data_IF_285979616314
#
_entry.id   IF_285979616314
#
_cell.length_a   1.000
_cell.length_b   1.000
_cell.length_c   1.000
_cell.angle_alpha   90.00
_cell.angle_beta   90.00
_cell.angle_gamma   90.00
#
_symmetry.space_group_name_H-M   'P 1'
#
loop_
_entity.id
_entity.type
_entity.pdbx_description
1 polymer ?
#
# COMPACT_ATOMS: atom_id res chain seq x y z
N UNK A 1 -40.14 9.27 5.88
CA UNK A 1 -39.79 7.59 6.08
C UNK A 1 -38.29 7.29 6.42
N UNK A 2 -38.62 6.64 7.66
CA UNK A 2 -37.30 6.08 8.05
C UNK A 2 -35.87 6.04 7.01
N UNK A 3 -34.79 6.37 6.87
CA UNK A 3 -33.71 6.14 6.09
C UNK A 3 -33.31 4.48 6.97
N UNK A 4 -33.45 3.72 6.11
CA UNK A 4 -33.12 2.34 6.19
C UNK A 4 -31.39 1.81 6.05
N UNK A 5 -31.00 1.91 7.59
CA UNK A 5 -29.70 1.59 7.55
C UNK A 5 -29.17 0.32 7.01
N UNK A 6 -27.86 0.19 6.40
CA UNK A 6 -27.13 -1.14 6.04
C UNK A 6 -26.43 -1.64 7.03
N UNK A 7 -26.17 -2.32 7.68
CA UNK A 7 -25.44 -3.38 8.40
C UNK A 7 -23.98 -3.47 7.60
N UNK A 8 -22.89 -2.88 8.08
CA UNK A 8 -21.75 -2.96 6.92
C UNK A 8 -20.42 -3.22 7.68
N UNK A 9 -19.67 -4.34 7.38
CA UNK A 9 -18.60 -4.94 8.25
C UNK A 9 -17.12 -4.50 7.45
N UNK A 10 -16.46 -4.02 8.37
CA UNK A 10 -15.15 -3.51 8.09
C UNK A 10 -13.86 -4.50 8.48
N UNK A 11 -13.00 -4.75 7.82
CA UNK A 11 -11.76 -5.15 8.54
C UNK A 11 -10.61 -3.75 7.75
N UNK A 12 -9.91 -3.26 8.59
CA UNK A 12 -9.00 -2.58 8.64
C UNK A 12 -7.59 -2.91 8.95
N UNK A 13 -6.65 -2.91 8.20
CA UNK A 13 -5.00 -3.41 8.52
C UNK A 13 -4.19 -2.12 7.76
N UNK A 14 -2.90 -2.31 8.75
CA UNK A 14 -2.11 -1.45 7.96
C UNK A 14 -1.05 -1.53 8.16
N UNK A 15 0.35 -1.25 7.43
CA UNK A 15 1.74 -2.13 8.58
C UNK A 15 1.96 -2.89 8.54
N UNK A 16 1.72 -4.28 7.61
CA UNK A 16 1.22 -5.35 7.77
C UNK A 16 3.39 -5.70 7.60
N UNK A 17 3.79 -4.88 6.51
CA UNK A 17 5.44 -5.15 6.20
C UNK A 17 5.40 -6.47 5.46
N UNK A 18 4.80 -7.27 5.23
CA UNK A 18 5.09 -8.58 4.72
C UNK A 18 4.59 -9.20 6.04
N UNK A 19 3.95 -9.08 6.83
CA UNK A 19 3.14 -10.28 8.26
C UNK A 19 1.81 -11.05 7.78
N UNK A 20 2.20 -12.25 7.59
CA UNK A 20 0.70 -12.56 7.65
C UNK A 20 -0.28 -12.37 9.05
N UNK A 21 -2.02 -12.52 8.66
CA UNK A 21 -2.34 -12.18 9.92
C UNK A 21 -2.29 -13.80 10.73
N UNK A 22 -1.94 -13.83 12.40
CA UNK A 22 -1.79 -14.96 12.71
C UNK A 22 -3.53 -15.08 12.81
N UNK A 23 -3.89 -16.91 12.72
CA UNK A 23 -5.21 -17.37 12.70
C UNK A 23 -6.01 -16.50 13.71
N UNK A 24 -5.28 -16.45 15.06
CA UNK A 24 -6.81 -16.43 16.00
C UNK A 24 -6.67 -14.36 16.02
N UNK A 25 -6.04 -13.46 15.07
CA UNK A 25 -6.74 -12.23 14.72
C UNK A 25 -7.44 -12.06 13.50
N UNK A 26 -7.73 -13.10 12.74
CA UNK A 26 -8.39 -13.04 11.66
C UNK A 26 -10.06 -13.07 12.19
N UNK A 27 -10.56 -12.60 11.50
CA UNK A 27 -12.14 -12.57 11.80
C UNK A 27 -13.19 -13.71 11.30
N UNK A 28 -13.39 -14.10 12.47
CA UNK A 28 -14.09 -15.59 12.24
C UNK A 28 -15.22 -15.44 11.17
N UNK A 29 -16.04 -14.34 11.15
CA UNK A 29 -17.22 -14.35 9.82
C UNK A 29 -16.82 -13.34 8.92
N UNK A 30 -17.34 -13.23 7.69
CA UNK A 30 -16.97 -12.93 6.84
C UNK A 30 -17.51 -10.93 6.94
N UNK A 31 -16.56 -10.57 6.06
CA UNK A 31 -16.54 -8.86 6.10
C UNK A 31 -17.02 -8.32 5.07
N UNK A 32 -17.72 -7.35 4.44
CA UNK A 32 -18.07 -6.62 3.40
C UNK A 32 -16.98 -6.31 2.75
N UNK A 33 -16.17 -5.06 3.46
CA UNK A 33 -15.01 -4.93 2.92
C UNK A 33 -13.55 -4.66 3.88
N UNK A 34 -12.45 -4.99 3.05
CA UNK A 34 -11.40 -5.15 3.88
C UNK A 34 -10.64 -3.63 3.31
N UNK A 35 -9.98 -3.08 4.05
CA UNK A 35 -8.95 -2.06 3.79
C UNK A 35 -7.48 -2.06 4.09
N UNK A 36 -6.69 -2.06 2.96
CA UNK A 36 -4.96 -1.76 3.70
C UNK A 36 -4.87 -0.54 3.50
N UNK A 37 -4.18 0.23 4.99
CA UNK A 37 -3.65 1.42 4.80
C UNK A 37 -2.56 1.36 4.50
N UNK A 38 -1.67 1.02 3.27
CA UNK A 38 -0.55 1.34 3.63
C UNK A 38 0.74 0.50 4.27
N UNK A 39 1.98 0.56 3.69
CA UNK A 39 2.96 -0.45 4.15
C UNK A 39 2.82 -1.83 4.14
N UNK A 40 2.55 -2.04 3.18
CA UNK A 40 2.46 -3.43 3.03
C UNK A 40 3.50 -4.65 2.67
N UNK A 41 4.42 -3.66 2.43
CA UNK A 41 5.91 -4.19 2.54
C UNK A 41 6.69 -3.55 3.75
N UNK A 42 8.30 -4.05 3.90
CA UNK A 42 8.73 -3.54 4.69
C UNK A 42 10.60 -2.82 3.69
N UNK A 43 10.58 -2.99 2.34
CA UNK A 43 11.68 -2.85 1.79
C UNK A 43 11.15 -2.75 0.27
N UNK A 44 9.97 -3.17 0.04
CA UNK A 44 9.13 -2.76 -1.43
C UNK A 44 9.63 -3.57 -2.38
N UNK A 45 9.91 -4.63 -1.86
CA UNK A 45 10.11 -6.25 -2.58
C UNK A 45 9.28 -7.24 -3.20
N UNK A 46 9.34 -7.10 -4.55
CA UNK A 46 8.30 -7.78 -5.55
C UNK A 46 7.82 -9.74 -3.99
N UNK A 47 8.66 -9.77 -3.82
CA UNK A 47 8.31 -11.21 -3.04
C UNK A 47 7.26 -10.83 -1.48
N UNK A 48 7.53 -9.29 -1.14
CA UNK A 48 7.08 -8.83 -0.36
C UNK A 48 5.11 -8.54 -0.40
N UNK A 49 5.06 -7.63 -1.54
CA UNK A 49 4.00 -7.69 -2.39
C UNK A 49 3.12 -8.91 -2.61
N UNK A 50 4.20 -10.40 -3.13
CA UNK A 50 3.21 -11.57 -3.36
C UNK A 50 3.24 -12.00 -2.23
N UNK A 51 3.50 -11.51 -0.97
CA UNK A 51 2.97 -12.10 0.52
C UNK A 51 1.74 -11.06 0.74
N UNK A 52 2.11 -10.16 0.61
CA UNK A 52 0.60 -9.02 0.72
C UNK A 52 -0.79 -9.41 0.03
N UNK A 53 -0.48 -9.79 -1.13
CA UNK A 53 -1.37 -10.73 -1.96
C UNK A 53 -1.97 -11.68 -1.19
N UNK A 54 -1.08 -12.28 -0.93
CA UNK A 54 -1.43 -13.61 -0.01
C UNK A 54 -2.22 -13.67 1.05
N UNK A 55 -1.74 -12.75 1.85
CA UNK A 55 -2.70 -11.93 2.89
C UNK A 55 -3.64 -11.76 2.90
N UNK A 56 -4.47 -10.63 1.42
CA UNK A 56 -5.74 -10.20 1.04
C UNK A 56 -6.01 -11.46 0.52
N UNK A 57 -5.60 -12.56 -0.09
CA UNK A 57 -6.39 -13.20 -0.61
C UNK A 57 -7.07 -13.90 0.64
N UNK A 58 -6.69 -14.76 1.82
CA UNK A 58 -6.83 -15.22 3.28
C UNK A 58 -7.88 -14.26 3.86
N UNK A 59 -8.58 -13.22 3.48
CA UNK A 59 -9.46 -12.69 3.62
C UNK A 59 -10.58 -12.89 3.56
N UNK A 60 -11.52 -13.07 3.94
CA UNK A 60 -12.93 -13.45 3.85
C UNK A 60 -14.03 -11.86 3.71
N UNK A 61 -13.39 -11.96 2.43
CA UNK A 61 -14.00 -10.29 1.76
C UNK A 61 -14.71 -9.86 0.30
N UNK A 62 -15.44 -10.19 0.00
CA UNK A 62 -15.98 -9.44 -1.23
C UNK A 62 -15.18 -8.31 -1.84
N UNK A 63 -14.82 -7.33 -0.96
CA UNK A 63 -14.31 -6.16 -1.15
C UNK A 63 -12.88 -6.27 -0.66
N UNK A 64 -11.47 -6.04 -1.32
CA UNK A 64 -10.48 -5.25 -0.38
C UNK A 64 -9.48 -4.18 -1.29
N UNK A 65 -9.76 -3.35 -0.65
CA UNK A 65 -9.24 -2.11 -1.08
C UNK A 65 -7.57 -1.60 -0.37
N UNK A 66 -6.93 -1.38 -1.21
CA UNK A 66 -4.96 -1.55 -0.97
C UNK A 66 -4.86 0.17 -1.88
N UNK A 67 -4.17 0.73 -0.45
CA UNK A 67 -3.45 2.05 -0.97
C UNK A 67 -1.79 2.01 -0.37
N UNK A 68 -1.03 2.22 -0.99
CA UNK A 68 0.49 2.27 -1.05
C UNK A 68 1.00 3.29 0.14
N UNK A 69 1.81 2.25 0.92
CA UNK A 69 2.47 3.62 2.13
C UNK A 69 3.99 3.64 1.72
N UNK A 70 4.31 4.36 2.83
CA UNK A 70 5.78 4.77 2.32
C UNK A 70 6.85 3.78 2.56
N UNK A 71 6.73 2.63 2.65
CA UNK A 71 7.45 1.73 2.58
C UNK A 71 7.29 0.98 1.08
N UNK A 72 6.00 1.34 0.72
CA UNK A 72 5.77 0.51 -0.67
C UNK A 72 6.73 1.22 -2.19
N UNK A 73 7.73 1.81 -1.90
CA UNK A 73 8.26 3.02 -2.31
C UNK A 73 8.58 2.37 -4.54
N UNK A 74 8.70 1.05 -4.67
CA UNK A 74 8.57 0.61 -5.64
C UNK A 74 7.14 0.87 -6.25
N UNK A 75 6.11 1.26 -5.94
CA UNK A 75 4.92 2.04 -6.60
C UNK A 75 4.40 3.21 -6.96
N UNK A 76 6.16 3.88 -6.18
CA UNK A 76 5.60 5.08 -6.87
C UNK A 76 7.15 5.19 -7.83
N UNK A 77 6.57 4.98 -8.78
CA UNK A 77 7.74 5.32 -9.82
C UNK A 77 8.95 6.17 -10.24
N UNK A 78 8.57 7.68 -9.80
CA UNK A 78 9.18 8.97 -10.20
C UNK A 78 10.40 8.73 -8.67
N UNK A 79 10.24 8.36 -7.08
CA UNK A 79 10.78 7.78 -6.29
C UNK A 79 11.68 6.72 -6.85
N UNK A 80 11.15 5.55 -7.22
CA UNK A 80 11.76 4.30 -7.43
C UNK A 80 13.46 4.51 -8.32
N UNK A 81 12.77 5.27 -9.32
CA UNK A 81 13.98 5.66 -10.70
C UNK A 81 14.69 7.03 -9.76
N UNK A 82 14.54 7.65 -9.25
CA UNK A 82 15.43 8.79 -8.40
C UNK A 82 16.48 8.05 -8.00
N UNK A 83 16.10 6.99 -7.04
CA UNK A 83 17.08 6.30 -5.91
C UNK A 83 18.04 5.06 -6.77
N UNK A 84 17.85 4.75 -8.02
CA UNK A 84 18.53 3.85 -9.04
C UNK A 84 19.65 4.45 -9.18
N UNK A 85 19.06 6.15 -10.00
CA UNK A 85 19.81 7.32 -9.86
C UNK A 85 21.20 7.36 -9.50
N UNK A 86 20.42 7.73 -8.10
CA UNK A 86 21.08 8.40 -6.72
C UNK A 86 22.34 7.21 -6.91
N UNK A 87 22.41 5.90 -6.76
CA UNK A 87 23.33 5.00 -7.11
C UNK A 87 24.23 4.25 -8.17
N UNK A 88 24.12 5.17 -9.14
CA UNK A 88 24.73 5.02 -10.35
C UNK A 88 26.46 5.12 -10.18
N UNK A 89 27.11 5.10 -10.67
CA UNK A 89 27.34 3.62 -11.06
C UNK A 89 27.48 2.27 -9.71
N UNK A 90 27.22 2.09 -8.85
CA UNK A 90 28.05 1.42 -7.82
C UNK A 90 26.98 0.83 -7.79
N UNK A 91 25.57 0.88 -8.44
CA UNK A 91 24.47 -0.51 -8.13
C UNK A 91 24.23 -1.54 -9.32
N UNK A 92 24.12 -2.82 -8.96
CA UNK A 92 23.89 -3.76 -9.82
C UNK A 92 23.03 -3.96 -10.46
N UNK A 93 22.31 -3.42 -12.06
CA UNK A 93 21.09 -3.49 -12.07
C UNK A 93 20.13 -5.16 -12.43
N UNK A 94 21.08 -5.54 -12.71
CA UNK A 94 20.62 -7.44 -12.61
C UNK A 94 20.18 -7.76 -11.05
N UNK A 95 20.81 -7.23 -10.17
CA UNK A 95 20.19 -7.44 -8.57
C UNK A 95 18.82 -6.76 -8.35
N UNK A 96 19.19 -5.76 -9.07
CA UNK A 96 17.43 -4.67 -8.49
C UNK A 96 16.55 -5.09 -9.37
N UNK A 97 16.60 -5.34 -10.33
CA UNK A 97 15.86 -6.32 -11.22
C UNK A 97 14.93 -7.73 -10.84
N UNK A 98 16.18 -8.06 -10.22
CA UNK A 98 15.60 -9.48 -9.45
C UNK A 98 14.74 -9.16 -8.15
N UNK A 99 15.07 -8.30 -7.24
CA UNK A 99 14.49 -7.67 -6.19
C UNK A 99 13.69 -7.21 -5.85
N UNK A 100 13.16 -6.05 -6.99
CA UNK A 100 12.17 -5.26 -6.89
C UNK A 100 11.93 -5.14 -8.23
N UNK A 101 11.65 -5.65 -9.38
CA UNK A 101 11.10 -5.94 -10.46
C UNK A 101 11.57 -4.81 -11.13
N UNK A 102 10.74 -4.78 -12.84
CA UNK A 102 11.08 -3.44 -13.90
C UNK A 102 10.03 -2.63 -12.75
N UNK A 103 10.34 -0.74 -13.27
CA UNK A 103 9.10 -0.23 -13.54
C UNK A 103 8.12 -0.94 -13.55
N UNK A 104 6.70 -0.18 -12.20
CA UNK A 104 5.72 -0.64 -12.33
C UNK A 104 4.85 -2.10 -12.48
N UNK A 105 6.08 -2.89 -12.04
CA UNK A 105 6.16 -4.23 -12.03
C UNK A 105 5.12 -4.75 -10.51
N UNK A 106 5.29 -3.93 -9.38
CA UNK A 106 4.89 -3.96 -8.63
C UNK A 106 3.07 -3.80 -8.77
N UNK A 107 3.26 -2.46 -9.67
CA UNK A 107 1.53 -2.33 -9.60
C UNK A 107 0.85 -3.01 -9.99
N UNK A 108 1.90 -3.52 -11.85
CA UNK A 108 0.83 -4.83 -12.01
C UNK A 108 0.60 -6.32 -11.46
N UNK A 109 1.31 -6.63 -10.56
CA UNK A 109 1.19 -7.87 -9.95
C UNK A 109 -0.18 -7.16 -8.60
N UNK A 110 -0.27 -5.95 -8.25
CA UNK A 110 -1.31 -5.64 -7.42
C UNK A 110 -2.98 -5.92 -8.17
N UNK A 111 -2.53 -5.36 -9.40
CA UNK A 111 -3.81 -4.97 -10.60
C UNK A 111 -4.33 -6.77 -11.03
N UNK A 112 -3.40 -7.40 -11.37
CA UNK A 112 -3.76 -8.76 -11.71
C UNK A 112 -4.48 -9.95 -10.44
N UNK A 113 -4.74 -8.85 -9.49
CA UNK A 113 -5.51 -9.59 -8.06
C UNK A 113 -7.02 -9.08 -8.12
N UNK A 114 -6.81 -8.42 -9.10
CA UNK A 114 -8.77 -7.86 -9.09
C UNK A 114 -10.02 -9.01 -9.22
N UNK A 115 -9.32 -10.40 -9.65
CA UNK A 115 -10.28 -11.32 -9.57
C UNK A 115 -10.29 -12.27 -8.23
N UNK A 116 -9.79 -11.91 -7.34
CA UNK A 116 -9.76 -11.98 -5.89
C UNK A 116 -10.03 -11.39 -5.04
N UNK A 117 -11.02 -9.54 -5.46
CA UNK A 117 -11.47 -8.70 -5.31
C UNK A 117 -10.68 -7.70 -4.42
N UNK A 118 -9.15 -7.89 -4.96
CA UNK A 118 -8.52 -6.72 -4.35
C UNK A 118 -8.02 -5.56 -5.43
N UNK A 119 -8.09 -4.46 -5.01
CA UNK A 119 -8.26 -3.34 -5.95
C UNK A 119 -7.28 -2.12 -5.60
N UNK A 120 -6.10 -2.33 -6.18
CA UNK A 120 -4.65 -1.31 -5.60
C UNK A 120 -5.73 0.52 -5.80
N UNK A 121 -5.79 0.98 -4.99
CA UNK A 121 -6.48 2.78 -5.20
C UNK A 121 -4.92 3.29 -5.28
N UNK A 122 -5.41 4.19 -6.34
CA UNK A 122 -4.81 5.80 -7.03
C UNK A 122 -5.35 7.10 -5.82
N UNK A 123 -4.45 7.98 -6.00
CA UNK A 123 -5.01 9.04 -4.77
C UNK A 123 -6.39 9.25 -5.50
N UNK A 124 -7.01 10.00 -5.12
CA UNK A 124 -8.86 10.48 -5.37
C UNK A 124 -9.73 10.08 -4.59
N UNK A 125 -11.10 10.25 -4.85
CA UNK A 125 -12.14 9.57 -4.78
C UNK A 125 -13.03 8.63 -5.34
N UNK A 126 -13.12 6.97 -4.82
CA UNK A 126 -13.79 6.17 -5.61
C UNK A 126 -14.99 5.66 -5.06
N UNK A 127 -15.65 5.47 -5.41
CA UNK A 127 -17.07 4.66 -5.57
C UNK A 127 -17.20 3.43 -5.82
N UNK A 128 -18.26 2.59 -4.68
CA UNK A 128 -18.19 1.36 -5.06
C UNK A 128 -19.81 1.32 -3.91
N UNK A 129 -20.63 -0.42 -4.82
CA UNK A 129 -21.45 -0.75 -4.48
C UNK A 129 -21.26 -2.26 -4.06
N UNK A 130 -21.44 -2.01 -2.98
CA UNK A 130 -21.09 -3.24 -2.03
C UNK A 130 -22.01 -4.45 -2.23
N UNK A 131 -21.96 -5.58 -2.00
CA UNK A 131 -22.52 -6.57 -1.93
C UNK A 131 -24.13 -7.11 -1.08
N UNK A 132 -23.73 -6.44 -0.29
CA UNK A 132 -25.35 -5.93 0.67
C UNK A 132 -25.75 -4.89 0.47
N UNK A 133 -25.80 -4.10 -0.65
CA UNK A 133 -26.21 -3.40 -1.64
C UNK A 133 -25.84 -1.80 -0.75
N UNK A 134 -25.19 -1.66 0.10
CA UNK A 134 -24.61 -0.18 0.49
C UNK A 134 -24.25 0.40 -0.53
N UNK A 135 -23.74 1.70 -0.55
CA UNK A 135 -23.09 2.14 -1.09
C UNK A 135 -21.67 3.03 -0.43
N UNK A 136 -20.58 2.62 -1.09
CA UNK A 136 -19.44 3.39 -0.32
C UNK A 136 -19.01 4.31 -1.23
N UNK A 137 -18.25 5.29 -0.23
CA UNK A 137 -17.78 6.16 -1.10
C UNK A 137 -16.18 6.45 0.20
N UNK A 138 -15.17 6.24 -0.94
CA UNK A 138 -13.69 5.97 -0.03
C UNK A 138 -12.84 7.58 -0.80
N UNK A 139 -12.17 8.32 -0.20
CA UNK A 139 -10.74 9.07 -0.45
C UNK A 139 -9.75 8.15 -0.07
N UNK A 140 -9.16 7.97 -1.09
CA UNK A 140 -7.68 7.09 -1.07
C UNK A 140 -6.81 8.71 -1.41
N UNK A 141 -5.36 8.88 -0.59
CA UNK A 141 -4.54 8.94 -0.29
C UNK A 141 -2.77 8.32 -0.05
N UNK A 142 -1.88 8.24 -0.60
CA UNK A 142 -1.10 7.46 -0.09
C UNK A 142 0.09 8.33 0.81
N UNK A 143 -0.20 9.63 0.30
CA UNK A 143 0.81 10.62 0.75
C UNK A 143 0.84 10.69 2.33
N UNK A 144 2.53 10.86 2.67
CA UNK A 144 2.74 10.87 4.02
C UNK A 144 3.88 12.48 3.97
N UNK A 145 3.79 13.08 5.48
CA UNK A 145 4.81 13.86 5.54
C UNK A 145 6.16 13.21 5.37
N UNK A 146 7.14 14.32 4.55
CA UNK A 146 8.38 13.76 3.96
C UNK A 146 9.50 13.66 5.60
N UNK A 147 10.13 12.48 5.86
CA UNK A 147 10.47 12.44 6.68
C UNK A 147 11.87 11.48 6.42
N UNK A 148 12.45 10.95 5.52
CA UNK A 148 13.61 9.97 5.21
C UNK A 148 13.44 9.60 3.54
N UNK A 149 13.15 10.33 2.78
CA UNK A 149 13.02 10.34 1.16
C UNK A 149 12.41 8.47 0.90
N UNK A 150 11.14 8.16 1.11
CA UNK A 150 10.39 7.50 1.14
C UNK A 150 9.69 7.32 0.11
N UNK A 151 8.96 6.78 -0.36
CA UNK A 151 7.46 6.44 -1.48
C UNK A 151 6.51 7.74 -0.95
N UNK A 152 5.47 8.03 -2.23
CA UNK A 152 4.48 9.06 -1.90
C UNK A 152 4.64 10.08 -0.38
N UNK A 153 5.87 10.38 -0.45
CA UNK A 153 5.70 11.40 0.51
C UNK A 153 5.42 13.43 -0.14
N UNK A 154 5.53 13.97 0.74
CA UNK A 154 4.67 15.70 0.44
C UNK A 154 5.72 16.38 1.57
N UNK A 155 6.56 17.60 1.31
CA UNK A 155 6.83 18.42 1.91
C UNK A 155 6.28 19.37 3.04
N UNK A 156 6.49 18.98 3.97
CA UNK A 156 5.60 19.69 5.06
C UNK A 156 5.37 21.20 5.07
N UNK A 157 6.39 21.57 4.25
CA UNK A 157 6.49 23.50 4.19
C UNK A 157 5.50 23.63 3.20
N UNK A 158 5.52 22.74 2.07
CA UNK A 158 4.66 22.82 0.67
C UNK A 158 2.79 22.62 1.14
N UNK A 159 2.66 21.73 1.90
CA UNK A 159 1.97 20.78 2.53
C UNK A 159 1.64 19.76 1.41
N UNK A 160 0.22 19.07 1.44
CA UNK A 160 -0.17 18.66 0.31
C UNK A 160 -1.55 19.36 0.22
N UNK A 161 -2.59 19.23 -1.18
CA UNK A 161 -3.97 19.66 -0.62
C UNK A 161 -4.74 18.07 -1.07
N UNK A 162 -5.55 17.68 0.00
CA UNK A 162 -6.33 17.06 -0.05
C UNK A 162 -7.78 17.99 -0.26
N UNK A 163 -8.85 17.77 -1.00
CA UNK A 163 -10.05 17.81 -1.32
C UNK A 163 -10.88 17.54 0.39
N UNK A 164 -11.12 18.79 0.46
CA UNK A 164 -12.03 18.75 2.33
C UNK A 164 -13.31 17.88 2.10
N UNK A 165 -13.73 16.76 1.84
CA UNK A 165 -15.13 16.50 2.16
C UNK A 165 -15.15 16.38 3.93
N UNK A 166 -15.68 16.73 4.23
CA UNK A 166 -16.77 17.31 5.82
C UNK A 166 -17.09 15.37 6.11
N UNK A 167 -16.52 14.56 5.51
CA UNK A 167 -16.60 13.29 6.11
C UNK A 167 -15.45 12.84 5.96
N UNK A 168 -14.33 12.98 5.57
CA UNK A 168 -13.52 11.92 5.66
C UNK A 168 -12.23 12.34 7.28
N UNK A 169 -11.86 10.75 7.24
CA UNK A 169 -11.22 10.76 8.48
C UNK A 169 -9.97 10.01 7.90
N UNK A 170 -8.71 10.97 8.71
CA UNK A 170 -6.93 10.71 8.44
C UNK A 170 -6.66 9.90 9.71
N UNK A 171 -5.52 8.84 8.68
CA UNK A 171 -5.21 7.78 9.78
C UNK A 171 -3.53 8.32 9.67
N UNK A 172 -3.01 8.76 10.92
CA UNK A 172 -1.12 9.27 9.78
C UNK A 172 -0.56 8.32 11.63
N UNK A 173 0.79 7.40 10.81
CA UNK A 173 1.66 6.99 11.22
C UNK A 173 3.29 7.61 10.96
N UNK A 174 4.00 7.86 11.77
CA UNK A 174 5.42 8.25 11.14
C UNK A 174 6.14 6.63 10.44
N UNK A 175 6.29 6.88 9.64
CA UNK A 175 7.81 6.01 9.07
C UNK A 175 9.00 5.71 10.34
N UNK A 176 9.20 4.33 10.69
CA UNK A 176 10.80 4.23 11.41
C UNK A 176 12.18 5.19 11.04
N UNK A 177 12.80 4.86 11.39
CA UNK A 177 14.27 5.98 11.60
C UNK A 177 14.90 5.08 10.06
N UNK A 178 14.72 4.27 9.49
CA UNK A 178 15.78 3.75 8.47
C UNK A 178 15.29 4.13 7.20
N UNK A 179 16.55 4.73 6.18
CA UNK A 179 15.97 5.11 5.14
C UNK A 179 16.19 4.40 3.91
N UNK A 180 15.32 4.64 2.44
CA UNK A 180 15.76 3.27 1.31
C UNK A 180 16.99 2.69 1.04
N UNK A 181 17.90 4.50 1.19
CA UNK A 181 19.90 4.00 0.77
C UNK A 181 20.09 3.16 1.01
N UNK A 182 19.74 3.01 3.11
CA UNK A 182 20.31 2.08 3.92
C UNK A 182 20.23 0.69 2.90
N UNK A 183 18.96 0.46 2.79
CA UNK A 183 18.54 -1.11 1.84
C UNK A 183 19.24 -1.39 0.90
N UNK A 184 19.52 -0.64 0.05
CA UNK A 184 19.94 -0.84 -1.27
C UNK A 184 21.78 -1.07 -1.22
N UNK A 185 22.26 -0.17 -0.38
CA UNK A 185 23.40 -0.28 0.30
C UNK A 185 23.81 -1.76 0.94
N UNK A 186 22.84 -2.26 1.66
CA UNK A 186 22.49 -3.71 2.23
C UNK A 186 22.36 -4.85 1.61
N UNK A 187 21.77 -4.30 0.45
CA UNK A 187 21.58 -5.46 -0.67
C UNK A 187 22.56 -5.92 -1.30
N UNK A 188 23.81 -4.17 -1.78
CA UNK A 188 24.65 -4.47 -2.64
C UNK A 188 26.02 -5.34 -1.61
N UNK A 189 25.88 -5.50 -0.19
CA UNK A 189 26.95 -5.97 0.55
C UNK A 189 26.92 -7.60 0.66
N UNK A 190 24.97 -8.20 0.83
CA UNK A 190 25.04 -9.35 0.83
C UNK A 190 25.48 -9.98 -0.38
N UNK A 191 25.60 -9.15 -1.26
CA UNK A 191 26.23 -9.88 -2.82
C UNK A 191 27.53 -9.85 -3.15
N UNK A 192 28.54 -9.34 -2.58
CA UNK A 192 29.28 -9.55 -2.20
C UNK A 192 30.03 -10.69 -1.80
#
# INVERSE_FOLDING_TARGET
MASQTIKTRFLILSDTHSALLPKNRKPKDSVDVAIHCGDLTQESKLKEFRTAIRLLKSIDAPLKLVIAGSHDFTLDTPIFRSKIEEFQPSLDMKLIEREYGSFEEASLLLNEAVDAGIMFLDEGTHHFTLANGAHLTVYASPYTPFINHWGFQYDLRQGHEWPDPHWAFSTYRAADGSDVLSYLKRLQRQNL
#
